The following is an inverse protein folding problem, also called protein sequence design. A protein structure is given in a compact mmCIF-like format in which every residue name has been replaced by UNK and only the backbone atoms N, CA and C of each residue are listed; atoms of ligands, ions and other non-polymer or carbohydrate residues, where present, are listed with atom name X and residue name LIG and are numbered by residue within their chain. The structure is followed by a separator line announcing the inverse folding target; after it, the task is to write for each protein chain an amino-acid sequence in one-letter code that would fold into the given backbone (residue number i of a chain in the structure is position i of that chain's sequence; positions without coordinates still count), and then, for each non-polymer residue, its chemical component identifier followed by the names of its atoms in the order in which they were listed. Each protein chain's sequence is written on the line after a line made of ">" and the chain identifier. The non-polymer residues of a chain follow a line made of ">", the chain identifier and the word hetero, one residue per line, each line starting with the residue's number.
data_IF_969561103977
#
_entry.id   IF_969561103977
#
_cell.length_a   1.000
_cell.length_b   1.000
_cell.length_c   1.000
_cell.angle_alpha   90.00
_cell.angle_beta   90.00
_cell.angle_gamma   90.00
#
_symmetry.space_group_name_H-M   'P 1'
#
loop_
_entity.id
_entity.type
_entity.pdbx_description
1 polymer ?
#
# COMPACT_ATOMS: atom_id res chain seq x y z
N UNK A 1 -1.18 -24.27 -2.57
CA UNK A 1 -0.85 -23.86 -3.67
C UNK A 1 -1.24 -22.89 -3.56
N UNK A 2 -0.16 -21.68 -4.00
CA UNK A 2 -0.66 -20.10 -4.05
C UNK A 2 -1.10 -19.80 -5.37
N UNK A 3 -2.02 -18.58 -5.61
CA UNK A 3 -2.87 -18.23 -6.58
C UNK A 3 -2.50 -16.35 -7.21
N UNK A 4 -2.61 -16.06 -8.53
CA UNK A 4 -2.84 -14.78 -8.83
C UNK A 4 -4.29 -14.28 -8.60
N UNK A 5 -3.94 -13.05 -7.95
CA UNK A 5 -5.45 -12.72 -7.57
C UNK A 5 -5.24 -11.24 -8.38
N UNK A 6 -6.45 -10.85 -9.16
CA UNK A 6 -6.72 -9.73 -10.07
C UNK A 6 -7.70 -9.10 -9.05
N UNK A 7 -8.72 -9.37 -8.17
CA UNK A 7 -9.82 -8.59 -7.92
C UNK A 7 -9.60 -8.28 -6.30
N UNK A 8 -9.96 -7.44 -5.61
CA UNK A 8 -9.87 -6.85 -4.28
C UNK A 8 -8.57 -7.38 -3.61
N UNK A 9 -8.80 -7.48 -2.39
CA UNK A 9 -7.23 -7.44 -1.37
C UNK A 9 -6.61 -8.76 -1.18
N UNK A 10 -4.79 -8.16 -2.03
CA UNK A 10 -4.43 -9.53 -1.97
C UNK A 10 -3.72 -9.69 -0.93
N UNK A 11 -3.99 -11.62 -0.62
CA UNK A 11 -4.36 -11.92 0.74
C UNK A 11 -2.85 -12.84 0.76
N UNK A 12 -1.23 -12.40 1.28
CA UNK A 12 -0.21 -12.60 1.46
C UNK A 12 -0.16 -14.41 1.40
N UNK A 13 -1.55 -15.15 2.48
CA UNK A 13 -0.86 -16.23 2.64
C UNK A 13 -1.34 -17.28 1.48
N UNK A 14 -2.76 -16.74 0.94
CA UNK A 14 -3.09 -17.08 0.04
C UNK A 14 -3.09 -17.22 -1.45
N UNK A 15 -2.30 -15.75 -2.19
CA UNK A 15 -1.82 -15.35 -2.96
C UNK A 15 -0.20 -14.96 -3.45
N UNK A 16 -0.18 -15.36 -4.99
CA UNK A 16 1.57 -14.63 -5.12
C UNK A 16 1.52 -13.07 -5.04
N UNK A 17 2.15 -12.50 -4.50
CA UNK A 17 2.20 -11.19 -3.81
C UNK A 17 3.36 -10.82 -3.67
N UNK A 18 4.06 -9.46 -4.56
CA UNK A 18 5.52 -8.78 -4.13
C UNK A 18 4.85 -8.01 -2.93
N UNK A 19 5.68 -7.50 -2.23
CA UNK A 19 5.68 -6.90 -0.89
C UNK A 19 4.85 -5.40 -1.45
N UNK A 20 3.70 -5.21 -0.92
CA UNK A 20 2.83 -4.17 -1.41
C UNK A 20 3.55 -2.52 -1.10
N UNK A 21 4.93 -2.79 0.03
CA UNK A 21 5.36 -1.46 0.70
C UNK A 21 6.23 -0.77 -0.18
N UNK A 22 7.18 -1.79 -0.90
CA UNK A 22 8.20 -2.16 -1.52
C UNK A 22 7.98 -1.03 -2.86
N UNK A 23 6.42 -0.65 -3.23
CA UNK A 23 6.55 0.27 -4.43
C UNK A 23 6.15 2.03 -4.00
N UNK A 24 6.49 2.03 -2.57
CA UNK A 24 5.95 3.37 -1.81
C UNK A 24 7.65 4.02 -1.52
N UNK A 25 7.64 5.51 -2.29
CA UNK A 25 8.71 6.33 -1.60
C UNK A 25 7.82 6.93 0.16
N UNK A 26 8.45 6.11 0.82
CA UNK A 26 7.69 6.51 2.03
C UNK A 26 8.27 8.35 2.53
N UNK A 27 9.20 8.88 1.97
CA UNK A 27 9.71 10.30 2.79
C UNK A 27 9.02 10.84 1.50
N UNK A 28 8.75 10.40 0.47
CA UNK A 28 7.71 11.10 -0.33
C UNK A 28 6.38 11.83 0.06
N UNK A 29 5.70 10.44 0.66
CA UNK A 29 4.46 10.18 1.28
C UNK A 29 4.96 11.08 2.57
N UNK A 30 5.32 11.29 3.57
CA UNK A 30 5.89 11.72 4.24
C UNK A 30 6.09 13.14 4.72
N UNK A 31 6.19 13.57 3.30
CA UNK A 31 6.32 14.75 3.15
C UNK A 31 4.70 15.67 2.18
N UNK A 32 4.00 14.90 2.25
CA UNK A 32 3.13 15.24 1.30
C UNK A 32 2.12 15.01 2.64
N UNK A 33 1.89 14.72 3.52
CA UNK A 33 1.08 14.42 4.81
C UNK A 33 1.46 15.62 5.71
N UNK A 34 2.98 15.83 6.01
CA UNK A 34 3.02 17.04 6.42
C UNK A 34 2.88 18.48 5.90
N UNK A 35 2.40 18.39 4.85
CA UNK A 35 1.92 19.58 4.21
C UNK A 35 0.60 19.54 3.82
N UNK A 36 -0.61 18.26 4.52
CA UNK A 36 -1.86 18.07 4.79
C UNK A 36 -2.21 18.10 3.15
N UNK A 37 -1.72 17.07 2.27
CA UNK A 37 -1.72 17.25 0.96
C UNK A 37 -2.24 15.81 0.48
N UNK A 38 -3.78 15.69 -0.17
CA UNK A 38 -4.10 14.88 -1.19
C UNK A 38 -3.16 14.45 -2.01
N UNK A 39 -2.98 13.26 -2.44
CA UNK A 39 -2.43 12.81 -4.10
C UNK A 39 -3.33 11.15 -4.32
N UNK A 40 -2.50 11.25 -5.65
CA UNK A 40 -3.43 10.11 -6.40
C UNK A 40 -2.41 9.21 -6.79
N UNK A 41 -2.41 7.75 -6.43
CA UNK A 41 -1.81 6.29 -6.96
C UNK A 41 -1.99 6.52 -8.54
N UNK A 42 -1.11 6.75 -9.00
CA UNK A 42 -1.50 6.24 -10.48
C UNK A 42 -0.52 5.36 -10.68
N UNK A 43 -1.52 4.08 -11.45
CA UNK A 43 -1.35 3.19 -12.03
C UNK A 43 -2.33 2.26 -12.62
N UNK A 44 -1.62 1.39 -13.82
CA UNK A 44 -2.88 0.46 -14.27
C UNK A 44 -3.48 -0.14 -13.62
N UNK A 45 -4.30 -0.69 -14.42
CA UNK A 45 -5.92 -1.46 -13.66
C UNK A 45 -5.00 -2.57 -13.13
N UNK A 46 -5.65 -2.99 -12.25
CA UNK A 46 -5.66 -4.35 -11.51
C UNK A 46 -4.27 -4.77 -10.96
N UNK A 47 -3.21 -3.52 -11.02
CA UNK A 47 -2.43 -3.89 -10.48
C UNK A 47 -2.37 -3.92 -8.32
N UNK A 48 -3.22 -4.10 -7.89
CA UNK A 48 -3.23 -3.79 -6.38
C UNK A 48 -3.34 -2.77 -6.31
N UNK A 49 -3.40 -1.40 -6.24
CA UNK A 49 -3.65 -0.54 -5.90
C UNK A 49 -4.30 0.02 -4.11
N UNK A 50 -5.83 -0.85 -4.42
CA UNK A 50 -6.25 -1.26 -3.09
C UNK A 50 -5.52 -2.00 -1.98
N UNK A 51 -4.61 -3.11 -2.26
CA UNK A 51 -4.03 -3.40 -1.34
C UNK A 51 -2.26 -2.79 -1.05
N UNK A 52 -2.72 -2.07 -1.71
CA UNK A 52 -1.11 -0.76 -1.56
C UNK A 52 -1.37 -0.36 -0.53
N UNK A 53 -2.98 0.99 -0.65
CA UNK A 53 -3.15 1.94 -0.39
C UNK A 53 -3.36 1.13 1.41
N UNK A 54 -4.35 -0.07 1.55
CA UNK A 54 -4.12 -0.49 2.71
C UNK A 54 -3.03 -0.86 3.87
N UNK A 55 -1.85 -1.82 3.04
CA UNK A 55 -0.43 -1.42 3.89
C UNK A 55 -0.15 -0.52 3.93
N UNK A 56 -0.18 0.53 3.19
CA UNK A 56 0.41 2.34 4.02
C UNK A 56 -0.40 2.44 4.81
N UNK A 57 -1.57 2.56 4.54
CA UNK A 57 -2.56 2.94 6.03
C UNK A 57 -2.06 2.15 7.46
N UNK A 58 -1.78 0.48 7.22
CA UNK A 58 -1.46 -0.09 8.91
C UNK A 58 0.13 0.10 8.71
N UNK A 59 1.09 1.02 7.67
CA UNK A 59 2.11 0.95 8.04
C UNK A 59 2.28 2.43 8.87
N UNK A 60 1.08 3.26 8.55
CA UNK A 60 1.12 4.79 8.97
C UNK A 60 0.28 5.03 10.55
N UNK A 61 -0.59 3.78 10.39
CA UNK A 61 -1.02 3.37 11.68
C UNK A 61 -0.28 2.58 12.80
N UNK A 62 0.59 1.86 12.31
CA UNK A 62 2.16 1.75 13.18
C UNK A 62 2.73 2.36 13.72
N UNK A 63 2.88 3.64 12.94
CA UNK A 63 4.12 4.40 13.21
C UNK A 63 3.33 5.51 14.28
N UNK A 64 2.40 6.29 13.97
CA UNK A 64 1.61 6.71 14.97
C UNK A 64 1.13 6.43 16.36
N UNK A 65 1.08 5.20 16.22
CA UNK A 65 0.88 4.59 17.92
C UNK A 65 1.80 4.21 18.77
N UNK A 66 3.16 4.77 18.16
CA UNK A 66 4.29 4.73 19.13
C UNK A 66 5.44 5.87 19.43
N UNK A 67 4.55 6.93 19.27
CA UNK A 67 4.83 8.40 19.59
C UNK A 67 3.38 8.98 20.30
#
# INVERSE_FOLDING_TARGET
>A
MKTFNTAGPVKPNNHYSISPLARWDTEKIRRLIEAERYFVLHAPRQTGKTSCLLALMEKLRSCLVRT
#
